data_IF_314782056229
#
_entry.id   IF_314782056229
#
_cell.length_a   1.000
_cell.length_b   1.000
_cell.length_c   1.000
_cell.angle_alpha   90.00
_cell.angle_beta   90.00
_cell.angle_gamma   90.00
#
_symmetry.space_group_name_H-M   'P 1'
#
loop_
_entity.id
_entity.type
_entity.pdbx_description
1 polymer ?
#
# COMPACT_ATOMS: atom_id res chain seq x y z
N UNK A 1 1.84 19.72 -2.76
CA UNK A 1 1.57 19.48 -1.47
C UNK A 1 3.10 19.12 -0.61
N UNK A 2 2.70 19.06 1.22
CA UNK A 2 3.87 19.59 1.45
C UNK A 2 4.09 17.74 2.07
N UNK A 3 5.27 17.44 2.57
CA UNK A 3 5.55 16.36 2.66
C UNK A 3 5.03 15.98 3.70
N UNK A 4 4.78 16.62 5.07
CA UNK A 4 3.73 16.56 6.66
C UNK A 4 2.19 15.96 5.70
N UNK A 5 1.77 16.67 4.91
CA UNK A 5 0.73 16.27 4.42
C UNK A 5 0.37 15.06 3.57
N UNK A 6 1.58 14.72 2.72
CA UNK A 6 1.52 13.40 2.33
C UNK A 6 1.92 12.60 3.75
N UNK A 7 2.74 12.47 4.50
CA UNK A 7 2.48 11.29 5.04
C UNK A 7 1.33 11.16 5.79
N UNK A 8 0.38 11.94 6.43
CA UNK A 8 -0.76 12.42 7.52
C UNK A 8 -1.51 11.77 5.76
N UNK A 9 -1.81 11.51 5.11
CA UNK A 9 -2.62 10.87 3.98
C UNK A 9 -2.00 9.02 4.11
N UNK A 10 -0.99 9.26 3.75
CA UNK A 10 -0.52 8.00 3.80
C UNK A 10 -0.45 7.21 5.43
N UNK A 11 -1.13 7.93 6.21
CA UNK A 11 -1.04 7.09 7.43
C UNK A 11 0.41 7.13 8.03
N UNK A 12 1.43 7.51 7.88
CA UNK A 12 2.67 7.23 8.60
C UNK A 12 3.66 9.13 9.10
N UNK A 13 4.68 8.68 9.89
CA UNK A 13 5.11 9.89 9.98
C UNK A 13 5.71 10.30 8.99
N UNK A 14 6.20 11.97 9.08
CA UNK A 14 7.44 12.25 8.50
C UNK A 14 8.30 12.13 8.19
N UNK A 15 9.14 11.32 9.45
CA UNK A 15 10.15 11.22 9.40
C UNK A 15 10.45 9.83 8.37
N UNK A 16 9.38 8.82 8.97
CA UNK A 16 9.46 7.99 8.17
C UNK A 16 9.08 7.89 6.68
N UNK A 17 8.28 8.88 6.05
CA UNK A 17 8.18 9.60 4.77
C UNK A 17 9.75 9.60 4.19
N UNK A 18 10.80 11.00 5.12
CA UNK A 18 11.75 11.29 4.76
C UNK A 18 12.75 10.11 4.25
N UNK A 19 12.72 9.18 5.94
CA UNK A 19 13.63 7.46 5.21
C UNK A 19 13.16 7.04 4.15
N UNK A 20 11.98 6.52 3.30
CA UNK A 20 11.24 5.95 2.52
C UNK A 20 12.14 7.02 1.22
N UNK A 21 11.67 8.30 0.72
CA UNK A 21 12.18 8.83 0.19
C UNK A 21 13.65 8.96 -0.06
N UNK A 22 14.78 8.69 1.14
CA UNK A 22 15.83 8.88 1.36
C UNK A 22 16.28 7.45 0.04
N UNK A 23 15.77 6.33 1.04
CA UNK A 23 16.19 4.42 0.87
C UNK A 23 17.11 4.40 2.10
N UNK A 24 17.70 5.38 3.17
CA UNK A 24 18.12 4.65 4.16
C UNK A 24 17.90 5.82 5.21
N UNK A 25 18.47 5.39 6.38
CA UNK A 25 18.51 5.83 7.64
C UNK A 25 19.44 5.53 8.45
N UNK A 26 19.66 6.16 9.41
CA UNK A 26 20.75 6.09 10.56
C UNK A 26 20.27 5.13 11.63
N UNK A 27 20.87 4.38 12.27
CA UNK A 27 20.55 3.34 13.33
C UNK A 27 22.09 3.30 13.98
N UNK A 28 22.61 3.79 15.05
CA UNK A 28 23.63 3.59 15.92
C UNK A 28 24.76 3.87 15.42
N UNK A 29 24.91 5.14 14.52
CA UNK A 29 26.09 5.40 13.71
C UNK A 29 26.00 5.00 12.73
N UNK A 30 25.52 3.94 12.16
CA UNK A 30 25.43 2.58 10.69
C UNK A 30 24.25 3.29 9.31
N UNK A 31 24.48 3.57 7.94
CA UNK A 31 23.48 3.49 6.95
C UNK A 31 22.84 2.19 7.06
N UNK A 32 21.48 2.34 7.19
CA UNK A 32 20.86 1.04 7.12
C UNK A 32 19.54 1.10 6.14
N UNK A 33 19.86 0.61 5.08
CA UNK A 33 18.81 0.40 4.11
C UNK A 33 17.00 0.66 4.27
N UNK A 34 16.51 1.58 3.84
CA UNK A 34 15.24 1.50 4.11
C UNK A 34 13.85 0.37 3.50
N UNK A 35 13.67 -0.27 4.20
CA UNK A 35 12.63 -1.55 3.50
C UNK A 35 11.44 -1.40 3.93
N UNK A 36 10.63 -1.18 3.28
CA UNK A 36 8.97 -0.76 2.81
C UNK A 36 7.97 -1.75 2.94
N UNK A 37 7.07 -2.38 3.34
CA UNK A 37 6.11 -3.10 2.66
C UNK A 37 5.98 -2.35 1.18
N UNK A 38 5.21 -3.21 0.27
CA UNK A 38 4.95 -3.12 -0.95
C UNK A 38 3.09 -2.60 -1.26
N UNK A 39 3.04 -2.69 0.22
CA UNK A 39 1.26 -1.74 -0.03
C UNK A 39 1.41 -0.26 0.59
N UNK A 40 2.47 -0.41 1.55
CA UNK A 40 2.72 1.19 1.96
C UNK A 40 3.63 2.10 0.44
N UNK A 41 4.06 1.52 0.03
CA UNK A 41 5.03 2.12 -1.30
C UNK A 41 3.65 2.74 -2.44
N UNK A 42 2.91 1.75 -2.51
CA UNK A 42 1.50 2.10 -3.31
C UNK A 42 1.38 3.19 -2.35
N UNK A 43 0.32 2.86 -1.77
CA UNK A 43 -0.15 4.04 -0.64
C UNK A 43 0.34 5.31 -0.49
N UNK A 44 1.79 5.56 -1.00
CA UNK A 44 2.87 6.67 -0.79
C UNK A 44 2.82 7.01 -2.50
N UNK A 45 2.46 5.99 -3.30
CA UNK A 45 2.72 6.84 -4.56
C UNK A 45 1.07 7.36 -5.26
N UNK A 46 0.02 6.49 -4.53
CA UNK A 46 -0.98 7.11 -5.10
C UNK A 46 -1.33 8.90 -4.37
N UNK A 47 -1.27 8.90 -3.10
CA UNK A 47 -0.95 9.86 -2.30
C UNK A 47 -0.39 11.27 -3.04
N UNK A 48 0.69 11.21 -3.36
CA UNK A 48 1.56 12.02 -4.48
C UNK A 48 1.43 11.91 -5.71
N UNK A 49 0.46 11.18 -6.53
CA UNK A 49 -0.44 11.38 -7.34
C UNK A 49 1.14 10.23 -9.06
N UNK A 50 2.36 9.70 -7.81
CA UNK A 50 3.15 9.11 -8.76
C UNK A 50 2.57 7.64 -9.28
N UNK A 51 2.93 7.47 -10.62
CA UNK A 51 2.98 5.57 -10.87
C UNK A 51 2.96 4.73 -9.80
N UNK A 52 2.43 4.03 -9.71
CA UNK A 52 1.97 3.24 -8.44
C UNK A 52 3.25 2.03 -9.27
N UNK A 53 3.10 1.32 -10.23
CA UNK A 53 3.84 0.72 -11.03
C UNK A 53 5.43 0.87 -11.41
N UNK A 54 5.67 1.72 -11.39
CA UNK A 54 6.77 2.04 -11.69
C UNK A 54 8.08 2.39 -10.38
N UNK A 55 6.88 2.81 -9.43
CA UNK A 55 7.27 2.70 -8.04
C UNK A 55 7.61 1.76 -7.25
N UNK A 56 6.68 0.83 -7.58
CA UNK A 56 7.05 -0.51 -7.12
C UNK A 56 8.32 -1.53 -7.57
N UNK A 57 8.17 -1.03 -8.83
CA UNK A 57 9.68 -1.82 -9.50
C UNK A 57 10.74 -0.97 -9.65
N UNK A 58 10.62 0.23 -9.26
CA UNK A 58 12.14 1.28 -8.84
C UNK A 58 12.57 0.67 -7.62
N UNK A 59 11.43 0.27 -6.45
CA UNK A 59 12.09 -0.31 -5.36
C UNK A 59 12.10 -2.06 -5.91
N UNK A 60 12.36 -2.67 -6.55
CA UNK A 60 12.99 -4.18 -6.93
C UNK A 60 11.66 -4.59 -6.67
N UNK A 61 10.33 -4.54 -6.90
CA UNK A 61 9.20 -5.28 -6.54
C UNK A 61 8.70 -5.52 -7.75
N UNK A 62 9.51 -6.83 -8.09
CA UNK A 62 8.97 -7.30 -9.61
C UNK A 62 7.41 -7.23 -9.96
N UNK A 63 7.12 -6.51 -11.03
CA UNK A 63 5.63 -6.40 -11.86
C UNK A 63 5.27 -7.41 -11.93
N UNK A 64 5.93 -8.45 -12.25
CA UNK A 64 5.15 -10.10 -12.17
C UNK A 64 4.78 -10.09 -11.24
N UNK A 65 4.89 -9.74 -9.83
CA UNK A 65 4.22 -10.27 -8.55
C UNK A 65 3.49 -9.31 -8.21
N UNK A 66 2.97 -7.53 -8.81
CA UNK A 66 1.56 -7.36 -8.12
C UNK A 66 0.74 -7.54 -9.65
N UNK A 67 0.53 -8.41 -10.05
CA UNK A 67 -0.49 -9.09 -11.10
C UNK A 67 -1.94 -8.65 -10.26
N UNK A 68 -2.85 -7.55 -11.21
CA UNK A 68 -4.32 -8.16 -10.48
C UNK A 68 -4.83 -9.54 -10.26
N UNK A 69 -4.42 -10.61 -10.07
CA UNK A 69 -4.27 -11.79 -9.57
C UNK A 69 -4.04 -11.65 -8.04
N UNK A 70 -3.29 -10.78 -7.75
CA UNK A 70 -2.73 -11.00 -6.20
C UNK A 70 -4.13 -10.04 -5.64
N UNK A 71 -4.77 -9.23 -5.92
CA UNK A 71 -6.47 -8.56 -5.26
C UNK A 71 -7.19 -9.36 -5.32
N UNK A 72 -7.48 -9.83 -6.55
CA UNK A 72 -9.08 -10.63 -6.56
C UNK A 72 -8.50 -12.15 -5.57
N UNK A 73 -7.06 -12.62 -5.62
CA UNK A 73 -6.79 -13.90 -5.17
C UNK A 73 -6.99 -13.63 -3.32
N UNK A 74 -6.39 -12.39 -2.77
CA UNK A 74 -6.75 -11.76 -1.61
C UNK A 74 -8.11 -11.32 -0.98
N UNK A 75 -8.46 -11.19 -2.29
CA UNK A 75 -10.18 -10.78 -1.99
C UNK A 75 -11.52 -12.14 -1.39
N UNK A 76 -10.91 -13.09 -2.71
CA UNK A 76 -10.99 -14.52 -2.47
C UNK A 76 -11.04 -15.21 -1.35
N UNK A 77 -9.73 -14.88 -0.60
CA UNK A 77 -8.87 -15.88 0.33
C UNK A 77 -9.64 -14.91 1.70
N UNK A 78 -9.62 -13.85 2.01
CA UNK A 78 -10.05 -12.84 2.46
C UNK A 78 -12.02 -13.23 3.00
N UNK A 79 -12.41 -13.48 1.77
CA UNK A 79 -14.21 -14.01 1.57
C UNK A 79 -14.49 -15.70 1.89
N UNK A 80 -13.13 -15.98 1.70
CA UNK A 80 -13.19 -17.31 2.38
C UNK A 80 -13.01 -18.00 3.69
N UNK A 81 -12.40 -16.64 4.17
CA UNK A 81 -11.98 -16.74 6.17
C UNK A 81 -13.12 -15.93 6.71
N UNK A 82 -14.20 -15.42 6.11
CA UNK A 82 -14.75 -14.83 6.95
C UNK A 82 -16.14 -15.77 7.27
N UNK A 83 -16.99 -15.67 8.51
CA UNK A 83 -17.97 -16.37 9.02
C UNK A 83 -19.06 -16.02 7.75
N UNK A 84 -20.31 -17.21 7.51
CA UNK A 84 -21.37 -17.08 6.96
C UNK A 84 -22.21 -15.40 7.30
N UNK A 85 -22.50 -15.30 8.32
CA UNK A 85 -23.01 -14.24 8.49
C UNK A 85 -22.83 -13.10 8.63
N UNK A 86 -21.09 -12.60 8.55
CA UNK A 86 -20.83 -11.79 7.56
C UNK A 86 -20.40 -11.38 5.97
N UNK A 87 -20.66 -12.84 5.28
CA UNK A 87 -20.76 -12.88 3.72
C UNK A 87 -22.00 -11.45 3.27
N UNK A 88 -22.97 -11.74 4.14
CA UNK A 88 -23.94 -11.11 3.67
C UNK A 88 -23.84 -9.87 3.73
N UNK A 89 -22.79 -9.26 4.64
CA UNK A 89 -22.56 -7.40 4.62
C UNK A 89 -21.54 -6.92 3.72
N UNK A 90 -20.72 -7.80 3.51
CA UNK A 90 -20.42 -7.77 2.62
C UNK A 90 -20.60 -7.66 0.90
N UNK A 91 -21.58 -8.48 0.66
CA UNK A 91 -22.12 -8.44 -0.79
C UNK A 91 -23.07 -7.25 -0.40
N UNK A 92 -24.10 -6.59 0.47
CA UNK A 92 -24.29 -5.23 0.35
C UNK A 92 -23.56 -4.45 -0.05
N UNK A 93 -22.31 -4.38 0.89
CA UNK A 93 -21.79 -3.57 0.81
C UNK A 93 -20.87 -3.18 -1.26
N UNK A 94 -20.63 -4.43 -1.32
CA UNK A 94 -19.96 -4.24 -2.40
C UNK A 94 -21.32 -4.04 -3.52
N UNK A 95 -21.98 -4.46 -3.74
CA UNK A 95 -23.12 -4.30 -4.44
C UNK A 95 -24.00 -2.76 -4.28
N UNK A 96 -23.56 -1.88 -3.25
CA UNK A 96 -24.13 -0.33 -2.97
C UNK A 96 -23.25 0.13 -3.70
N UNK A 97 -21.48 -0.39 -4.12
CA UNK A 97 -20.57 0.48 -4.64
C UNK A 97 -20.76 0.32 -6.02
N UNK A 98 -21.49 -0.85 -6.38
CA UNK A 98 -21.66 -1.06 -8.11
C UNK A 98 -22.74 -0.16 -8.63
N UNK A 99 -23.48 0.21 -7.98
CA UNK A 99 -24.71 1.20 -8.49
C UNK A 99 -25.06 2.81 -7.87
N UNK A 100 -23.55 3.08 -7.16
CA UNK A 100 -23.34 4.45 -7.11
C UNK A 100 -22.61 5.23 -8.16
#
# INVERSE_FOLDING_TARGET
MSKRGAAALAGISETRYRQVELGWWRSQGEWVPVTVPAGTLSTLANTVGADVSQVLKAAGFDAATVSHFDTQQQIIQLLEALPQEKLHAVLGFIQGQLHS
#
